data_IF_691404494369
#
_entry.id   IF_691404494369
#
_cell.length_a   1.000
_cell.length_b   1.000
_cell.length_c   1.000
_cell.angle_alpha   90.00
_cell.angle_beta   90.00
_cell.angle_gamma   90.00
#
_symmetry.space_group_name_H-M   'P 1'
#
loop_
_entity.id
_entity.type
_entity.pdbx_description
1 polymer ?
#
# COMPACT_ATOMS: atom_id res chain seq x y z
N UNK A 1 3.75 36.43 -0.41
CA UNK A 1 4.03 34.71 -1.83
C UNK A 1 5.51 34.07 -1.94
N UNK A 2 5.70 33.02 -1.18
CA UNK A 2 6.88 32.85 -0.64
C UNK A 2 7.04 31.39 -2.07
N UNK A 3 7.99 31.99 -2.83
CA UNK A 3 8.21 30.58 -4.46
C UNK A 3 8.03 29.00 -4.61
N UNK A 4 7.51 28.55 -4.83
CA UNK A 4 7.73 26.89 -4.56
C UNK A 4 9.37 26.71 -4.40
N UNK A 5 9.45 25.77 -3.61
CA UNK A 5 10.44 25.30 -3.41
C UNK A 5 10.66 24.07 -4.09
N UNK A 6 11.75 24.22 -5.11
CA UNK A 6 12.36 23.19 -5.90
C UNK A 6 12.37 21.82 -5.53
N UNK A 7 11.78 20.64 -5.49
CA UNK A 7 12.07 19.40 -4.24
C UNK A 7 13.04 18.93 -5.45
N UNK A 8 14.27 19.23 -5.44
CA UNK A 8 15.47 18.39 -6.42
C UNK A 8 15.40 17.21 -5.03
N UNK A 9 15.09 15.83 -5.63
CA UNK A 9 15.82 14.78 -5.38
C UNK A 9 17.49 14.60 -5.54
N UNK A 10 17.86 15.21 -4.56
CA UNK A 10 19.28 15.14 -4.56
C UNK A 10 19.61 13.87 -3.96
N UNK A 11 19.57 12.69 -4.91
CA UNK A 11 20.39 11.50 -4.25
C UNK A 11 21.79 11.56 -4.39
N UNK A 12 22.61 11.84 -3.38
CA UNK A 12 23.85 12.18 -3.41
C UNK A 12 24.90 10.34 -3.74
N UNK A 13 25.44 10.16 -4.64
CA UNK A 13 26.15 9.11 -4.69
C UNK A 13 25.87 8.97 -6.40
N UNK A 14 27.08 8.50 -7.14
CA UNK A 14 27.58 8.06 -8.45
C UNK A 14 26.22 7.02 -8.89
N UNK A 15 25.06 7.12 -8.65
CA UNK A 15 24.34 6.25 -9.50
C UNK A 15 24.09 6.29 -11.13
N UNK A 16 24.99 5.27 -11.29
CA UNK A 16 25.10 4.33 -12.74
C UNK A 16 23.59 4.52 -13.40
N UNK A 17 23.53 5.36 -14.18
CA UNK A 17 22.19 5.89 -14.93
C UNK A 17 22.05 4.37 -15.62
N UNK A 18 21.41 3.35 -15.03
CA UNK A 18 21.86 2.07 -15.58
C UNK A 18 20.28 2.30 -16.80
N UNK A 19 19.84 1.88 -17.73
CA UNK A 19 19.14 2.31 -18.84
C UNK A 19 18.02 0.86 -17.67
N UNK A 20 16.60 1.45 -18.42
CA UNK A 20 15.77 0.41 -17.86
C UNK A 20 15.76 -0.65 -18.78
N UNK A 21 15.73 -1.63 -18.21
CA UNK A 21 15.69 -2.93 -19.38
C UNK A 21 14.82 -3.36 -20.02
N UNK A 22 14.96 -3.49 -21.61
CA UNK A 22 13.95 -3.05 -22.18
C UNK A 22 12.62 -3.64 -21.85
N UNK A 23 11.85 -3.01 -21.38
CA UNK A 23 10.15 -3.22 -20.70
C UNK A 23 9.57 -3.33 -22.27
N UNK A 24 8.97 -4.69 -21.97
CA UNK A 24 8.15 -4.97 -23.22
C UNK A 24 6.78 -4.12 -22.81
N UNK A 25 5.88 -3.59 -23.77
CA UNK A 25 4.66 -2.72 -23.89
C UNK A 25 3.69 -3.59 -24.93
N UNK A 26 2.59 -4.34 -24.33
CA UNK A 26 1.66 -5.92 -24.90
C UNK A 26 0.86 -4.21 -24.85
N UNK A 27 0.06 -3.93 -26.18
CA UNK A 27 -1.01 -3.02 -26.32
C UNK A 27 -2.60 -4.01 -27.53
N UNK A 28 -3.15 -4.26 -26.52
CA UNK A 28 -3.73 -5.52 -27.20
C UNK A 28 -5.47 -4.56 -27.12
N UNK A 29 -5.79 -3.63 -26.97
CA UNK A 29 -6.70 -2.75 -27.10
C UNK A 29 -7.32 -2.30 -27.95
N UNK A 30 -5.85 -1.63 -28.56
CA UNK A 30 -6.97 -0.69 -30.03
C UNK A 30 -6.70 -0.84 -30.95
N UNK A 31 -7.82 -0.57 -31.96
CA UNK A 31 -7.81 -1.50 -33.61
C UNK A 31 -6.64 -1.19 -34.58
N UNK A 32 -6.15 0.23 -34.24
CA UNK A 32 -5.11 1.12 -34.75
C UNK A 32 -3.76 0.83 -34.74
N UNK A 33 -2.60 0.36 -35.65
CA UNK A 33 -1.54 -0.35 -35.23
C UNK A 33 -0.43 1.43 -34.61
N UNK A 34 -1.28 2.65 -35.53
CA UNK A 34 -0.11 3.87 -35.83
C UNK A 34 -0.31 3.89 -33.97
N UNK A 35 -1.44 3.87 -33.85
CA UNK A 35 -2.17 4.32 -32.01
C UNK A 35 -1.69 3.51 -31.01
N UNK A 36 -1.22 2.25 -31.61
CA UNK A 36 -0.29 1.18 -30.87
C UNK A 36 0.97 1.70 -30.27
N UNK A 37 1.48 2.16 -31.68
CA UNK A 37 3.24 2.49 -31.44
C UNK A 37 3.33 3.39 -30.78
N UNK A 38 2.61 4.29 -31.31
CA UNK A 38 2.31 5.90 -30.83
C UNK A 38 2.17 5.85 -28.77
N UNK A 39 1.21 5.07 -28.49
CA UNK A 39 1.19 4.76 -27.16
C UNK A 39 2.36 3.95 -26.09
N UNK A 40 2.64 2.63 -26.94
CA UNK A 40 4.14 2.15 -26.52
C UNK A 40 5.26 3.12 -26.60
N UNK A 41 5.29 3.78 -27.51
CA UNK A 41 6.74 4.35 -27.60
C UNK A 41 6.44 5.79 -26.59
N UNK A 42 5.02 6.78 -26.55
CA UNK A 42 5.19 7.10 -25.30
C UNK A 42 4.99 6.66 -23.61
N UNK A 43 4.87 5.65 -23.57
CA UNK A 43 5.33 4.40 -22.18
C UNK A 43 6.51 4.31 -21.94
N UNK A 44 6.93 4.28 -22.96
CA UNK A 44 8.37 3.90 -22.79
C UNK A 44 9.59 4.60 -22.40
N UNK A 45 8.91 6.14 -23.09
CA UNK A 45 9.77 7.30 -22.91
C UNK A 45 9.58 7.96 -21.43
N UNK A 46 8.50 7.56 -20.93
CA UNK A 46 7.88 7.82 -19.35
C UNK A 46 8.63 7.13 -17.91
N UNK A 47 8.69 5.81 -18.57
CA UNK A 47 9.81 4.88 -17.89
C UNK A 47 10.90 4.96 -18.12
N UNK A 48 11.72 5.83 -19.17
CA UNK A 48 13.09 5.90 -19.02
C UNK A 48 13.19 7.26 -18.43
N UNK A 49 12.03 8.42 -18.51
CA UNK A 49 11.93 9.50 -17.50
C UNK A 49 11.94 9.05 -16.21
N UNK A 50 11.00 8.34 -15.54
CA UNK A 50 10.95 7.76 -14.18
C UNK A 50 12.40 7.05 -13.41
N UNK A 51 13.01 6.57 -14.62
CA UNK A 51 14.55 5.66 -13.92
C UNK A 51 15.24 7.18 -14.17
N UNK A 52 15.77 7.99 -14.82
CA UNK A 52 16.36 9.09 -14.94
C UNK A 52 16.19 9.97 -14.05
N UNK A 53 14.71 10.29 -12.96
CA UNK A 53 14.52 10.69 -11.79
C UNK A 53 14.99 9.91 -10.77
N UNK A 54 15.80 8.51 -10.62
CA UNK A 54 16.44 8.00 -9.87
C UNK A 54 15.27 6.96 -9.32
N UNK A 55 13.90 6.26 -10.16
CA UNK A 55 13.58 5.47 -9.89
C UNK A 55 14.02 3.86 -9.97
N UNK A 56 14.18 3.42 -9.18
CA UNK A 56 14.30 1.93 -9.74
C UNK A 56 13.73 0.69 -10.35
N UNK A 57 13.73 0.91 -11.52
CA UNK A 57 12.88 -0.25 -12.81
C UNK A 57 13.35 -1.46 -12.82
N UNK A 58 14.64 -1.63 -12.18
CA UNK A 58 15.18 -2.86 -12.72
C UNK A 58 14.40 -4.44 -12.78
N UNK A 59 13.41 -4.28 -12.18
CA UNK A 59 12.65 -5.71 -11.66
C UNK A 59 11.15 -5.35 -12.83
N UNK A 60 11.37 -4.18 -13.36
CA UNK A 60 10.01 -3.96 -14.53
C UNK A 60 9.92 -4.82 -15.30
N UNK A 61 9.00 -5.71 -15.58
CA UNK A 61 9.00 -7.09 -16.94
C UNK A 61 8.50 -6.47 -18.04
N UNK A 62 7.51 -5.24 -17.71
CA UNK A 62 6.62 -4.20 -18.70
C UNK A 62 5.38 -4.19 -18.49
N UNK A 63 4.44 -3.43 -19.42
CA UNK A 63 3.51 -3.08 -18.95
C UNK A 63 2.36 -3.78 -19.83
N UNK A 64 1.05 -4.27 -19.74
CA UNK A 64 -0.05 -4.33 -20.31
C UNK A 64 -1.05 -3.43 -20.13
N UNK A 65 -1.56 -3.00 -21.47
CA UNK A 65 -2.38 -2.06 -21.65
C UNK A 65 -3.86 -3.28 -22.08
N UNK A 66 -4.84 -3.31 -21.02
CA UNK A 66 -6.28 -3.28 -21.52
C UNK A 66 -7.60 -3.24 -21.30
N UNK A 67 -8.67 -3.54 -21.58
CA UNK A 67 -10.21 -3.29 -21.06
C UNK A 67 -10.32 -4.29 -20.08
N UNK A 68 -9.98 -5.55 -19.20
CA UNK A 68 -9.72 -6.17 -18.69
C UNK A 68 -8.69 -6.16 -17.27
N UNK A 69 -8.51 -6.12 -16.69
CA UNK A 69 -7.16 -5.93 -15.63
C UNK A 69 -7.52 -7.08 -15.22
N UNK A 70 -8.69 -7.82 -14.44
CA UNK A 70 -8.57 -8.93 -13.90
C UNK A 70 -8.40 -10.17 -14.72
N UNK A 71 -8.62 -10.11 -15.84
CA UNK A 71 -8.19 -11.21 -16.28
C UNK A 71 -7.01 -10.86 -17.44
N UNK A 72 -6.63 -9.97 -17.98
CA UNK A 72 -4.98 -9.83 -18.14
C UNK A 72 -4.34 -10.72 -16.60
N UNK A 73 -4.87 -10.05 -15.61
CA UNK A 73 -3.73 -10.09 -14.07
C UNK A 73 -3.32 -11.61 -14.10
N UNK A 74 -4.31 -12.59 -14.77
CA UNK A 74 -5.01 -13.62 -14.16
C UNK A 74 -3.90 -14.70 -14.94
N UNK A 75 -4.20 -14.41 -16.08
CA UNK A 75 -3.03 -14.84 -17.53
C UNK A 75 -1.94 -14.49 -17.14
N UNK A 76 -1.14 -13.87 -16.51
CA UNK A 76 0.09 -13.61 -16.10
C UNK A 76 0.40 -14.36 -15.36
N UNK A 77 0.21 -14.68 -14.29
CA UNK A 77 0.14 -15.99 -13.11
C UNK A 77 0.73 -17.27 -13.54
N UNK A 78 1.90 -17.73 -14.35
CA UNK A 78 2.40 -18.73 -14.59
C UNK A 78 3.25 -19.27 -13.21
N UNK A 79 2.87 -20.05 -12.64
CA UNK A 79 3.96 -20.07 -11.53
C UNK A 79 5.02 -21.35 -11.86
N UNK A 80 5.91 -21.59 -11.44
CA UNK A 80 7.13 -22.23 -11.79
C UNK A 80 6.63 -23.52 -10.87
N UNK A 81 7.19 -24.47 -11.27
CA UNK A 81 7.24 -25.81 -10.35
C UNK A 81 8.13 -25.68 -9.11
N UNK A 82 7.16 -26.17 -8.07
CA UNK A 82 7.31 -25.73 -6.45
C UNK A 82 7.11 -24.43 -6.07
N UNK A 83 6.57 -23.51 -6.70
CA UNK A 83 5.94 -22.49 -6.27
C UNK A 83 5.14 -22.40 -5.94
N UNK A 84 4.35 -21.50 -5.15
CA UNK A 84 2.99 -21.04 -4.35
C UNK A 84 2.63 -19.73 -5.71
N UNK A 85 1.24 -19.91 -5.54
CA UNK A 85 0.99 -18.82 -6.76
C UNK A 85 0.48 -17.49 -5.58
N UNK A 86 0.98 -16.45 -5.80
CA UNK A 86 0.99 -15.13 -5.55
C UNK A 86 -0.37 -14.57 -5.40
N UNK A 87 -1.04 -14.95 -4.74
CA UNK A 87 -2.13 -14.27 -4.31
C UNK A 87 -2.50 -12.29 -4.95
N UNK A 88 -3.13 -12.28 -5.93
CA UNK A 88 -3.47 -11.05 -6.30
C UNK A 88 -4.88 -10.41 -5.69
N UNK A 89 -4.69 -9.74 -4.86
CA UNK A 89 -6.10 -9.49 -4.36
C UNK A 89 -6.95 -9.10 -5.06
N UNK A 90 -7.98 -9.35 -4.86
CA UNK A 90 -9.32 -9.14 -5.68
C UNK A 90 -10.01 -7.99 -5.47
N UNK A 91 -10.39 -6.49 -5.34
CA UNK A 91 -10.89 -5.66 -5.23
C UNK A 91 -12.15 -5.65 -5.72
N UNK A 92 -13.46 -6.72 -5.76
CA UNK A 92 -14.37 -6.74 -6.54
C UNK A 92 -15.19 -5.77 -6.63
N UNK A 93 -14.96 -4.63 -6.29
CA UNK A 93 -16.07 -3.52 -6.32
C UNK A 93 -15.45 -1.86 -6.58
N UNK A 94 -14.32 -2.10 -6.89
CA UNK A 94 -13.67 -0.79 -7.49
C UNK A 94 -13.65 -1.16 -8.48
N UNK A 95 -13.74 0.20 -9.76
CA UNK A 95 -12.47 0.04 -11.30
C UNK A 95 -11.54 0.34 -11.09
N UNK A 96 -10.66 -1.28 -11.11
CA UNK A 96 -9.36 -0.88 -10.93
C UNK A 96 -8.83 -0.16 -12.21
N UNK A 97 -7.72 0.91 -11.62
CA UNK A 97 -7.19 1.44 -12.94
C UNK A 97 -6.24 0.99 -13.49
N UNK A 98 -5.24 0.29 -13.00
CA UNK A 98 -3.81 -0.04 -13.16
C UNK A 98 -3.80 -1.11 -11.83
N UNK A 99 -2.80 -1.73 -12.27
CA UNK A 99 -1.99 -2.78 -10.73
C UNK A 99 -0.37 -3.32 -10.78
N UNK A 100 0.05 -3.56 -10.25
CA UNK A 100 1.18 -4.11 -10.47
C UNK A 100 1.36 -5.38 -10.20
N UNK A 101 1.54 -6.88 -10.84
CA UNK A 101 1.48 -7.94 -11.11
C UNK A 101 2.49 -8.64 -10.96
N UNK A 102 3.09 -9.56 -10.01
CA UNK A 102 3.94 -10.02 -9.60
C UNK A 102 4.21 -11.52 -11.07
N UNK A 103 5.28 -11.44 -11.82
CA UNK A 103 5.33 -12.58 -12.91
C UNK A 103 6.81 -13.15 -12.65
N UNK A 104 6.82 -14.64 -12.86
CA UNK A 104 7.84 -15.30 -12.78
C UNK A 104 8.52 -14.97 -14.21
N UNK A 105 9.96 -14.65 -14.63
CA UNK A 105 10.90 -15.00 -15.66
C UNK A 105 12.10 -15.69 -15.84
N UNK A 106 12.39 -16.43 -16.00
CA UNK A 106 13.23 -17.18 -16.13
C UNK A 106 13.78 -17.57 -14.85
N UNK A 107 13.07 -17.58 -13.81
CA UNK A 107 13.26 -17.83 -12.17
C UNK A 107 13.65 -16.66 -11.54
N UNK A 108 13.45 -16.27 -11.80
CA UNK A 108 13.55 -14.13 -11.22
C UNK A 108 12.13 -14.00 -10.98
N UNK A 109 11.47 -13.34 -9.91
CA UNK A 109 10.33 -12.90 -9.88
C UNK A 109 11.02 -11.16 -9.94
N UNK A 110 9.90 -10.69 -11.28
CA UNK A 110 9.65 -9.68 -11.86
C UNK A 110 8.22 -8.90 -11.69
N UNK A 111 7.94 -7.56 -12.00
CA UNK A 111 6.72 -6.93 -11.84
C UNK A 111 6.18 -6.59 -13.40
N UNK A 112 5.07 -6.27 -13.53
CA UNK A 112 4.21 -5.51 -14.77
C UNK A 112 2.88 -5.10 -14.17
N UNK A 113 3.21 -4.02 -14.93
CA UNK A 113 2.04 -3.08 -14.62
C UNK A 113 0.84 -3.28 -15.96
N UNK A 114 0.06 -3.60 -15.00
CA UNK A 114 -1.52 -3.67 -16.04
C UNK A 114 -2.30 -2.80 -15.67
N UNK A 115 -2.97 -1.92 -16.39
CA UNK A 115 -3.43 -1.21 -16.69
C UNK A 115 -4.79 -0.60 -17.95
N UNK A 116 -5.42 -0.22 -17.27
CA UNK A 116 -6.65 0.32 -18.19
C UNK A 116 -6.23 0.73 -19.31
N UNK A 117 -6.98 0.40 -20.51
CA UNK A 117 -6.70 0.83 -21.96
C UNK A 117 -7.03 2.46 -22.16
N UNK A 118 -7.96 2.94 -21.44
CA UNK A 118 -8.39 4.26 -21.28
C UNK A 118 -7.47 5.25 -20.86
N UNK A 119 -6.14 4.46 -19.88
CA UNK A 119 -5.37 5.62 -19.99
C UNK A 119 -3.86 5.80 -20.38
N UNK A 120 -3.97 4.52 -21.36
CA UNK A 120 -2.81 4.85 -22.25
C UNK A 120 -3.31 5.95 -23.78
N UNK A 121 -4.31 5.91 -23.49
CA UNK A 121 -5.16 7.22 -24.75
C UNK A 121 -5.39 8.47 -24.10
N UNK A 122 -5.63 8.43 -22.75
CA UNK A 122 -5.56 9.95 -21.89
C UNK A 122 -4.32 10.26 -21.58
N UNK A 123 -3.25 9.69 -21.51
CA UNK A 123 -1.74 10.53 -21.78
C UNK A 123 -1.64 11.10 -22.97
N UNK A 124 -2.34 10.79 -24.13
CA UNK A 124 -2.25 11.53 -25.48
C UNK A 124 -3.06 12.63 -25.85
N UNK A 125 -4.04 12.33 -24.65
CA UNK A 125 -5.37 13.40 -25.15
C UNK A 125 -4.92 14.77 -24.42
N UNK A 126 -6.01 16.04 -24.90
CA UNK A 126 -5.55 17.68 -24.58
C UNK A 126 -6.29 17.55 -23.32
N UNK A 127 -7.15 16.53 -22.83
CA UNK A 127 -7.78 16.83 -21.48
C UNK A 127 -6.39 16.62 -20.38
N UNK A 128 -6.35 17.75 -19.75
CA UNK A 128 -4.68 17.88 -18.88
C UNK A 128 -5.12 17.08 -17.63
N UNK A 129 -6.12 16.91 -16.70
CA UNK A 129 -6.85 16.16 -15.65
C UNK A 129 -6.73 15.13 -16.11
N UNK A 130 -6.76 14.42 -17.44
CA UNK A 130 -6.90 13.12 -17.61
C UNK A 130 -5.58 12.90 -17.65
N UNK A 131 -4.92 13.57 -18.54
CA UNK A 131 -3.41 12.98 -18.39
C UNK A 131 -2.32 12.88 -16.94
N UNK A 132 -2.95 13.82 -16.54
CA UNK A 132 -2.21 14.04 -14.72
C UNK A 132 -3.06 12.91 -14.16
N UNK A 133 -4.06 12.01 -14.57
CA UNK A 133 -4.48 10.95 -13.65
C UNK A 133 -3.39 9.69 -14.40
N UNK A 134 -3.57 9.20 -15.66
CA UNK A 134 -3.09 8.83 -16.15
C UNK A 134 -1.12 8.47 -15.87
N UNK A 135 -0.96 9.84 -15.85
CA UNK A 135 0.57 9.96 -15.14
C UNK A 135 0.63 9.31 -14.06
N UNK A 136 0.16 9.84 -12.81
CA UNK A 136 -0.11 9.74 -11.86
C UNK A 136 -0.43 7.95 -11.18
N UNK A 137 -1.07 7.62 -11.79
CA UNK A 137 -1.63 6.27 -11.76
C UNK A 137 -0.15 5.46 -12.08
N UNK A 138 0.46 5.80 -13.70
CA UNK A 138 1.41 5.16 -14.30
C UNK A 138 2.34 5.30 -13.01
N UNK A 139 2.70 6.18 -12.66
CA UNK A 139 4.20 7.15 -11.65
C UNK A 139 3.85 5.90 -10.09
N UNK A 140 2.67 5.53 -9.60
CA UNK A 140 2.06 4.77 -8.60
C UNK A 140 2.66 3.68 -8.31
N UNK A 141 2.32 2.61 -9.88
CA UNK A 141 2.48 1.37 -10.39
C UNK A 141 3.89 0.89 -10.39
N UNK A 142 4.75 1.86 -11.33
CA UNK A 142 5.92 1.68 -11.12
C UNK A 142 6.61 2.05 -10.03
N UNK A 143 6.36 2.79 -8.67
CA UNK A 143 6.65 2.97 -7.63
C UNK A 143 6.71 1.65 -6.59
N UNK A 144 5.46 0.77 -6.95
CA UNK A 144 5.17 -0.35 -6.62
C UNK A 144 6.51 -1.21 -7.24
N UNK A 145 6.78 -1.60 -8.33
CA UNK A 145 8.27 -2.02 -9.10
C UNK A 145 8.86 -1.69 -8.13
N UNK A 146 9.37 -0.68 -8.61
CA UNK A 146 10.86 0.16 -7.27
C UNK A 146 10.83 -0.86 -5.84
N UNK A 147 9.48 -0.79 -5.32
CA UNK A 147 9.44 -1.18 -3.86
C UNK A 147 9.48 -2.64 -3.77
N UNK A 148 8.58 -3.07 -4.55
CA UNK A 148 8.41 -4.66 -4.61
C UNK A 148 9.76 -4.74 -4.76
N UNK A 149 10.35 -4.64 -5.86
CA UNK A 149 12.16 -5.35 -6.72
C UNK A 149 13.02 -4.91 -5.64
N UNK A 150 12.92 -4.18 -4.57
CA UNK A 150 13.73 -3.92 -3.45
C UNK A 150 14.05 -4.91 -2.29
N UNK A 151 12.07 -4.84 -1.93
CA UNK A 151 11.83 -6.41 -0.94
C UNK A 151 12.22 -7.10 -1.07
N UNK A 152 12.14 -7.76 -2.38
CA UNK A 152 11.95 -8.83 -3.02
C UNK A 152 13.98 -9.34 -3.11
N UNK A 153 14.48 -8.35 -3.39
CA UNK A 153 15.92 -8.64 -3.35
C UNK A 153 16.44 -8.61 -1.92
N UNK A 154 15.78 -7.59 -0.54
CA UNK A 154 16.55 -7.81 0.39
C UNK A 154 16.03 -8.97 0.89
N UNK A 155 14.16 -9.56 0.65
CA UNK A 155 13.83 -10.84 1.49
C UNK A 155 13.20 -11.74 0.53
N UNK A 156 13.94 -12.28 0.10
CA UNK A 156 13.36 -12.96 -1.19
C UNK A 156 12.54 -14.60 -0.58
N UNK A 157 12.81 -14.47 0.24
CA UNK A 157 11.64 -15.67 0.83
C UNK A 157 10.45 -15.74 1.03
N UNK A 158 10.37 -14.69 1.20
CA UNK A 158 8.72 -13.65 1.95
C UNK A 158 7.80 -14.37 0.50
N UNK A 159 8.43 -14.33 -1.18
CA UNK A 159 7.82 -14.34 -1.95
C UNK A 159 7.85 -16.22 -2.44
N UNK A 160 6.74 -16.52 -2.54
CA UNK A 160 6.44 -17.83 -3.03
C UNK A 160 6.88 -19.13 -1.79
N UNK A 161 7.38 -18.71 -0.71
CA UNK A 161 7.58 -19.44 0.15
C UNK A 161 7.17 -19.46 1.86
N UNK A 162 6.53 -20.58 1.77
CA UNK A 162 6.08 -20.44 3.20
C UNK A 162 7.14 -20.15 4.48
N UNK A 163 6.14 -18.75 4.46
CA UNK A 163 7.08 -17.55 6.18
C UNK A 163 6.65 -18.61 6.71
N UNK A 164 7.78 -19.23 7.78
CA UNK A 164 7.73 -19.93 9.21
C UNK A 164 7.07 -18.98 9.93
N UNK A 165 6.55 -17.95 10.07
CA UNK A 165 5.72 -17.45 10.93
C UNK A 165 4.62 -18.13 11.14
N UNK A 166 3.76 -18.71 12.69
CA UNK A 166 2.73 -18.86 12.84
C UNK A 166 1.34 -18.12 12.01
N UNK A 167 0.60 -19.24 11.45
CA UNK A 167 -0.24 -18.45 10.52
C UNK A 167 -0.78 -17.33 10.87
N UNK A 168 -1.18 -16.79 12.27
CA UNK A 168 -1.60 -15.23 12.65
C UNK A 168 -0.90 -14.32 12.67
N UNK A 169 0.97 -14.67 12.86
CA UNK A 169 1.74 -13.42 12.08
C UNK A 169 1.38 -13.13 10.67
N UNK A 170 1.84 -14.32 9.70
CA UNK A 170 2.33 -13.91 8.67
C UNK A 170 0.64 -13.19 8.02
N UNK A 171 -0.24 -13.13 8.43
CA UNK A 171 -1.46 -12.24 7.86
C UNK A 171 -1.22 -10.74 8.12
N UNK A 172 -1.08 -10.61 9.35
CA UNK A 172 -1.09 -9.36 9.77
C UNK A 172 0.24 -8.59 9.60
N UNK A 173 1.46 -9.42 8.62
CA UNK A 173 2.42 -8.89 8.73
C UNK A 173 2.45 -8.78 6.98
N UNK A 174 1.56 -9.34 6.70
CA UNK A 174 1.31 -8.95 4.85
C UNK A 174 0.69 -7.66 4.99
N UNK A 175 -0.65 -7.44 5.52
CA UNK A 175 -0.98 -6.61 5.44
C UNK A 175 -0.14 -5.26 6.07
N UNK A 176 0.97 -5.22 7.07
CA UNK A 176 1.72 -4.11 7.52
C UNK A 176 2.62 -4.01 6.26
N UNK A 177 2.85 -4.61 5.40
CA UNK A 177 3.32 -4.47 3.83
C UNK A 177 3.13 -3.74 3.19
N UNK A 178 1.59 -4.44 2.99
CA UNK A 178 0.94 -3.79 1.98
C UNK A 178 0.87 -2.12 2.18
N UNK A 179 0.47 -1.82 3.72
CA UNK A 179 0.49 -0.29 4.01
C UNK A 179 1.32 0.31 3.75
N UNK A 180 2.81 -0.39 4.06
CA UNK A 180 4.30 0.15 3.57
C UNK A 180 4.14 0.26 2.07
N UNK A 181 3.60 -0.54 1.22
CA UNK A 181 3.96 -0.20 -0.38
C UNK A 181 3.21 0.89 -0.78
N UNK A 182 2.02 0.98 -0.11
CA UNK A 182 1.03 2.04 -0.62
C UNK A 182 1.56 3.50 -0.35
N UNK A 183 1.61 3.14 1.07
CA UNK A 183 2.53 4.68 1.63
C UNK A 183 3.36 5.17 0.80
N UNK A 184 4.35 4.64 0.54
CA UNK A 184 5.72 4.43 -0.62
C UNK A 184 5.56 4.96 -1.95
N UNK A 185 4.36 3.90 -2.33
CA UNK A 185 3.89 4.21 -4.33
C UNK A 185 3.24 5.78 -4.01
N UNK A 186 2.65 6.16 -3.16
CA UNK A 186 1.85 7.28 -3.22
C UNK A 186 2.90 8.48 -2.97
N UNK A 187 3.55 8.18 -1.84
CA UNK A 187 4.78 8.89 -1.79
C UNK A 187 5.57 9.41 -2.91
N UNK A 188 5.95 8.65 -3.85
CA UNK A 188 7.08 8.55 -5.04
C UNK A 188 5.65 9.68 -5.95
N UNK A 189 4.66 9.42 -5.89
CA UNK A 189 3.76 9.78 -6.95
C UNK A 189 2.95 11.08 -6.94
N UNK A 190 2.95 11.41 -5.99
CA UNK A 190 1.76 12.26 -5.61
C UNK A 190 2.30 14.30 -6.14
N UNK A 191 3.64 14.45 -6.90
CA UNK A 191 3.84 15.52 -7.37
C UNK A 191 2.89 15.44 -8.24
N UNK A 192 2.57 14.51 -9.67
CA UNK A 192 1.83 13.94 -10.58
C UNK A 192 0.05 14.69 -10.57
N UNK A 193 -0.14 14.50 -9.35
CA UNK A 193 -1.65 14.95 -8.79
C UNK A 193 -1.41 15.44 -7.00
N UNK A 194 -1.32 16.74 -7.36
CA UNK A 194 -0.70 17.35 -5.99
C UNK A 194 -2.64 17.46 -5.34
N UNK A 195 -3.75 17.94 -6.35
CA UNK A 195 -5.03 18.02 -5.72
C UNK A 195 -5.20 16.73 -5.22
N UNK A 196 -5.23 15.32 -5.57
CA UNK A 196 -5.66 14.81 -5.19
C UNK A 196 -5.34 14.30 -3.38
N UNK A 197 -4.43 14.91 -2.68
CA UNK A 197 -4.86 15.11 -1.58
C UNK A 197 -6.22 14.96 -0.35
N UNK A 198 -6.79 15.75 -1.32
CA UNK A 198 -8.25 15.62 -0.57
C UNK A 198 -8.98 14.81 -0.93
N UNK A 199 -9.01 14.41 -1.73
CA UNK A 199 -9.54 12.83 -2.24
C UNK A 199 -9.27 11.87 -1.58
N UNK A 200 -7.99 11.46 -1.51
CA UNK A 200 -7.31 10.24 -0.53
C UNK A 200 -7.31 10.35 1.18
N UNK A 201 -7.80 11.92 1.70
CA UNK A 201 -8.09 12.27 2.96
C UNK A 201 -9.84 11.88 2.89
N UNK A 202 -10.34 12.18 2.21
CA UNK A 202 -11.38 11.94 2.28
C UNK A 202 -12.46 10.20 2.15
N UNK A 203 -11.21 9.74 0.99
CA UNK A 203 -11.55 8.09 1.40
C UNK A 203 -10.49 7.34 2.53
N UNK A 204 -9.99 7.64 3.33
CA UNK A 204 -9.01 7.60 4.51
C UNK A 204 -10.57 7.81 5.69
N UNK A 205 -11.03 9.04 5.60
CA UNK A 205 -12.36 9.50 6.49
C UNK A 205 -13.35 8.27 6.39
N UNK A 206 -13.38 8.43 4.81
CA UNK A 206 -14.59 7.17 4.45
C UNK A 206 -14.14 5.76 5.18
N UNK A 207 -13.12 5.45 4.69
CA UNK A 207 -12.79 3.87 5.44
C UNK A 207 -12.70 3.83 6.81
N UNK A 208 -12.20 4.90 8.01
CA UNK A 208 -12.37 4.76 9.06
C UNK A 208 -13.57 4.39 9.60
N UNK A 209 -14.48 5.45 9.20
CA UNK A 209 -15.75 5.43 9.76
C UNK A 209 -16.43 4.15 9.44
N UNK A 210 -16.81 3.52 7.89
CA UNK A 210 -16.87 2.26 7.55
C UNK A 210 -16.66 1.14 8.41
N UNK A 211 -15.55 1.14 8.65
CA UNK A 211 -15.21 0.01 9.22
C UNK A 211 -15.41 0.19 10.80
N UNK A 212 -15.24 1.54 11.05
CA UNK A 212 -15.28 1.30 12.59
C UNK A 212 -17.08 0.66 12.65
N UNK A 213 -18.05 1.31 12.18
CA UNK A 213 -19.22 0.99 11.82
C UNK A 213 -19.66 -0.81 11.69
N UNK A 214 -18.77 -1.28 10.63
CA UNK A 214 -18.44 -2.86 10.22
C UNK A 214 -17.77 -3.80 12.12
N UNK A 215 -17.17 -3.26 12.58
CA UNK A 215 -16.54 -3.84 13.73
C UNK A 215 -17.20 -3.98 15.19
N UNK A 216 -18.00 -2.82 14.96
CA UNK A 216 -19.25 -2.37 15.97
C UNK A 216 -20.39 -3.92 16.01
N UNK A 217 -20.72 -4.08 14.16
CA UNK A 217 -21.52 -4.97 14.04
C UNK A 217 -21.56 -6.29 13.92
N UNK A 218 -20.08 -6.79 13.62
CA UNK A 218 -18.88 -8.24 13.80
C UNK A 218 -19.09 -8.84 14.71
N UNK A 219 -18.62 -7.81 16.33
CA UNK A 219 -18.35 -8.07 17.81
C UNK A 219 -19.99 -7.98 17.88
N UNK A 220 -21.22 -7.52 17.53
CA UNK A 220 -22.34 -7.85 18.16
C UNK A 220 -22.97 -8.88 17.68
N UNK A 221 -23.07 -9.54 15.87
CA UNK A 221 -22.93 -10.96 15.79
C UNK A 221 -21.82 -12.20 16.64
N UNK A 222 -20.83 -11.66 16.98
CA UNK A 222 -20.46 -12.69 17.49
C UNK A 222 -20.76 -13.06 18.86
N UNK A 223 -21.20 -11.76 19.29
CA UNK A 223 -22.11 -12.17 21.05
C UNK A 223 -22.95 -13.42 20.86
N UNK A 224 -23.73 -13.07 19.75
CA UNK A 224 -24.88 -13.93 19.72
C UNK A 224 -24.40 -15.18 19.30
N UNK A 225 -23.59 -15.47 18.42
CA UNK A 225 -22.96 -16.79 17.54
C UNK A 225 -21.88 -17.70 18.06
N UNK A 226 -21.37 -16.33 18.81
CA UNK A 226 -19.95 -17.25 19.53
C UNK A 226 -18.62 -18.16 18.32
N UNK A 227 -19.07 -17.53 17.02
CA UNK A 227 -17.77 -17.76 16.26
C UNK A 227 -16.26 -17.11 16.09
N UNK A 228 -15.75 -16.71 16.90
CA UNK A 228 -14.22 -16.04 17.09
C UNK A 228 -13.52 -16.41 16.47
N UNK A 229 -13.03 -17.38 15.56
CA UNK A 229 -12.12 -17.37 14.43
C UNK A 229 -12.65 -16.67 13.27
N UNK A 230 -13.83 -16.45 12.46
CA UNK A 230 -14.13 -14.95 11.28
C UNK A 230 -13.79 -13.96 12.37
N UNK A 231 -14.45 -13.92 13.29
CA UNK A 231 -14.72 -12.62 13.76
C UNK A 231 -13.46 -11.63 14.07
N UNK A 232 -12.60 -12.30 14.19
CA UNK A 232 -11.30 -11.82 14.47
C UNK A 232 -10.33 -11.61 12.91
N UNK A 233 -10.73 -12.96 12.22
CA UNK A 233 -10.04 -12.08 10.56
C UNK A 233 -10.94 -11.02 10.33
N UNK A 234 -12.52 -11.10 10.63
CA UNK A 234 -13.13 -9.78 10.12
C UNK A 234 -12.30 -8.52 10.60
N UNK A 235 -12.28 -8.32 11.94
CA UNK A 235 -11.31 -7.21 12.71
C UNK A 235 -10.15 -6.92 11.90
N UNK A 236 -9.57 -7.95 11.73
CA UNK A 236 -8.03 -7.62 11.39
C UNK A 236 -8.27 -7.44 10.24
N UNK A 237 -8.50 -7.60 9.10
CA UNK A 237 -9.45 -6.90 7.84
C UNK A 237 -9.20 -5.79 8.11
N UNK A 238 -10.17 -5.05 8.39
CA UNK A 238 -11.28 -4.02 8.79
C UNK A 238 -9.78 -2.86 9.21
N UNK A 239 -9.48 -3.11 10.16
CA UNK A 239 -8.23 -2.15 11.02
C UNK A 239 -6.96 -2.22 9.70
N UNK A 240 -7.07 -3.18 8.82
CA UNK A 240 -5.33 -3.50 8.06
C UNK A 240 -5.87 -2.56 6.57
N UNK A 241 -7.56 -2.62 6.20
CA UNK A 241 -7.43 -1.84 5.46
C UNK A 241 -7.53 -0.10 5.46
N UNK A 242 -8.14 0.19 6.93
CA UNK A 242 -8.08 1.92 8.19
C UNK A 242 -6.50 1.96 7.37
N UNK A 243 -5.74 1.45 7.86
CA UNK A 243 -3.90 1.54 7.75
C UNK A 243 -3.22 1.32 6.05
N UNK A 244 -4.11 0.47 5.33
CA UNK A 244 -3.96 1.03 4.20
C UNK A 244 -4.29 2.48 3.60
N UNK A 245 -5.50 2.60 3.69
CA UNK A 245 -5.89 3.80 3.55
C UNK A 245 -5.74 4.50 4.31
N UNK A 246 -4.79 5.15 5.41
CA UNK A 246 -3.94 6.02 5.89
C UNK A 246 -2.89 5.95 5.41
N UNK A 247 -2.24 4.81 4.66
CA UNK A 247 -0.77 4.77 3.75
C UNK A 247 -0.85 5.53 2.26
N UNK A 248 -2.49 5.27 1.88
CA UNK A 248 -2.42 6.29 0.77
C UNK A 248 -2.52 7.74 0.78
N UNK A 249 -3.25 7.80 1.88
CA UNK A 249 -2.96 9.49 2.58
C UNK A 249 -2.10 10.03 2.78
N UNK A 250 -1.13 9.20 3.91
CA UNK A 250 -0.54 10.15 4.81
C UNK A 250 1.11 10.05 3.51
N UNK A 251 1.14 9.09 2.30
CA UNK A 251 1.66 9.15 1.92
C UNK A 251 1.99 10.11 0.54
N UNK A 252 0.78 10.57 -0.15
CA UNK A 252 0.56 11.67 -0.37
C UNK A 252 1.14 12.86 -0.06
N UNK A 253 0.58 13.13 1.47
CA UNK A 253 0.53 14.15 2.04
C UNK A 253 2.68 14.33 2.49
N UNK A 254 3.12 13.30 2.60
CA UNK A 254 4.66 13.43 2.51
C UNK A 254 5.38 13.78 1.70
N UNK A 255 4.55 13.07 0.48
CA UNK A 255 5.29 13.51 -0.77
C UNK A 255 5.29 14.69 -1.29
N UNK A 256 4.64 15.24 -1.15
CA UNK A 256 3.64 17.19 -1.50
C UNK A 256 4.81 17.38 -0.32
N UNK A 257 4.99 17.23 0.98
CA UNK A 257 5.84 17.83 2.03
C UNK A 257 4.73 18.69 3.05
N UNK A 258 3.32 18.22 3.14
CA UNK A 258 2.48 18.71 3.75
C UNK A 258 2.61 17.90 5.05
N UNK A 259 2.06 18.84 6.18
CA UNK A 259 1.91 18.20 7.58
C UNK A 259 -0.29 18.00 7.66
N UNK A 260 0.02 17.14 8.77
CA UNK A 260 -1.31 16.26 8.68
C UNK A 260 -2.21 17.46 9.42
N UNK A 261 -1.69 18.30 10.59
CA UNK A 261 -2.70 19.53 11.04
C UNK A 261 -3.05 20.58 10.18
N UNK A 262 -2.36 20.74 9.45
CA UNK A 262 -2.77 22.28 8.60
C UNK A 262 -3.61 21.94 7.10
N UNK A 263 -3.08 20.42 6.75
CA UNK A 263 -4.07 19.99 5.78
C UNK A 263 -5.09 18.87 5.05
N UNK A 264 -5.54 18.60 6.69
CA UNK A 264 -5.76 17.32 7.13
C UNK A 264 -7.53 18.07 7.54
N UNK A 265 -8.21 18.62 7.12
CA UNK A 265 -9.40 19.42 7.84
C UNK A 265 -10.73 18.26 8.46
N UNK A 266 -10.83 16.96 7.26
CA UNK A 266 -12.04 15.94 7.85
C UNK A 266 -11.00 14.76 9.08
N UNK A 267 -9.95 14.76 8.31
CA UNK A 267 -9.30 13.72 9.59
C UNK A 267 -9.15 14.59 10.80
N UNK A 268 -9.04 15.89 10.74
CA UNK A 268 -8.06 16.09 12.23
C UNK A 268 -9.94 16.33 13.29
N UNK A 269 -10.55 16.18 12.13
CA UNK A 269 -12.06 16.86 12.91
C UNK A 269 -12.34 15.03 13.69
N UNK A 270 -12.40 13.83 12.74
CA UNK A 270 -12.27 12.70 13.11
C UNK A 270 -11.25 12.17 14.11
N UNK A 271 -10.20 12.91 14.32
CA UNK A 271 -9.20 12.47 15.21
C UNK A 271 -10.07 12.86 17.00
N UNK A 272 -10.44 14.27 16.68
CA UNK A 272 -11.20 14.94 17.24
C UNK A 272 -12.17 14.25 18.51
N UNK A 273 -13.29 13.11 17.44
CA UNK A 273 -13.69 12.40 18.11
C UNK A 273 -13.30 10.86 18.38
N UNK A 274 -12.29 10.32 18.23
CA UNK A 274 -11.18 8.95 18.10
C UNK A 274 -10.17 9.67 18.06
N UNK A 275 -9.80 10.31 19.66
CA UNK A 275 -8.28 10.60 20.07
C UNK A 275 -6.87 9.63 19.82
N UNK A 276 -7.56 8.72 20.34
CA UNK A 276 -6.53 7.63 20.32
C UNK A 276 -6.49 6.89 19.19
N UNK A 277 -6.99 6.82 18.08
CA UNK A 277 -6.99 6.72 16.90
C UNK A 277 -6.05 7.70 15.96
N UNK A 278 -6.20 8.51 16.14
CA UNK A 278 -5.37 9.64 15.85
C UNK A 278 -4.18 9.89 16.28
N UNK A 279 -3.90 9.30 17.44
CA UNK A 279 -2.54 8.98 18.08
C UNK A 279 -1.71 7.79 17.48
N UNK A 280 -2.69 6.52 16.85
CA UNK A 280 -2.19 5.94 16.49
C UNK A 280 -1.90 6.27 14.71
N UNK A 281 -2.38 7.04 14.21
CA UNK A 281 -2.49 7.51 12.38
C UNK A 281 -1.23 8.21 12.90
N UNK A 282 -0.93 9.14 13.49
CA UNK A 282 0.35 9.92 13.99
C UNK A 282 1.57 9.04 14.22
N UNK A 283 1.53 8.25 14.55
CA UNK A 283 2.86 6.96 14.87
C UNK A 283 2.93 6.51 13.90
N UNK A 284 1.42 6.31 12.89
CA UNK A 284 2.14 5.48 11.73
C UNK A 284 2.87 6.05 10.58
N UNK A 285 2.38 7.18 10.81
CA UNK A 285 2.93 8.44 9.35
C UNK A 285 4.50 8.65 10.06
N UNK A 286 5.00 8.47 11.56
CA UNK A 286 6.19 8.87 11.70
C UNK A 286 7.08 7.10 11.41
N UNK A 287 6.24 6.42 11.50
CA UNK A 287 6.79 4.65 11.48
C UNK A 287 6.99 4.52 9.64
N UNK A 288 6.54 5.09 9.17
CA UNK A 288 6.43 4.81 7.46
C UNK A 288 7.34 5.64 6.88
N UNK A 289 7.62 7.15 7.37
CA UNK A 289 8.42 7.55 7.26
C UNK A 289 10.03 7.56 7.69
N UNK A 290 9.98 7.14 8.94
CA UNK A 290 10.84 6.23 9.45
C UNK A 290 11.57 5.33 8.15
N UNK A 291 11.06 4.27 7.90
CA UNK A 291 11.13 3.33 6.97
C UNK A 291 11.45 4.30 5.49
N UNK A 292 10.78 5.24 5.02
CA UNK A 292 11.23 5.84 4.36
C UNK A 292 12.51 5.92 3.82
N UNK A 293 13.06 6.67 5.10
CA UNK A 293 14.27 7.09 5.30
C UNK A 293 15.61 5.73 5.36
N UNK A 294 15.42 5.48 5.19
CA UNK A 294 16.33 4.42 5.47
C UNK A 294 16.65 3.25 3.88
N UNK A 295 16.28 4.20 2.69
CA UNK A 295 16.30 4.12 1.70
C UNK A 295 16.26 2.83 1.33
N UNK A 296 15.69 1.18 1.75
CA UNK A 296 15.68 0.10 1.77
C UNK A 296 16.99 -0.57 2.37
N UNK A 297 17.65 0.16 3.25
CA UNK A 297 18.50 -0.38 4.11
C UNK A 297 18.21 -1.01 5.13
N UNK A 298 17.08 -2.01 5.23
CA UNK A 298 16.34 -2.97 6.03
C UNK A 298 17.44 -4.04 6.55
N UNK A 299 17.63 -4.31 7.68
CA UNK A 299 18.49 -5.30 8.45
C UNK A 299 17.64 -6.54 8.32
N UNK A 300 16.29 -6.34 8.70
CA UNK A 300 15.96 -7.84 8.38
C UNK A 300 14.26 -7.71 8.39
N UNK A 301 13.29 -8.60 8.10
CA UNK A 301 11.95 -8.04 7.88
C UNK A 301 11.11 -7.50 9.28
N UNK A 302 11.55 -7.54 10.60
CA UNK A 302 11.01 -7.10 11.62
C UNK A 302 10.59 -5.77 11.35
N UNK A 303 11.59 -4.69 11.06
CA UNK A 303 11.44 -3.57 10.35
C UNK A 303 9.84 -3.00 10.39
N UNK A 304 8.74 -3.79 9.75
CA UNK A 304 8.05 -3.74 9.37
C UNK A 304 6.85 -3.96 10.84
N UNK A 305 7.40 -4.62 12.14
CA UNK A 305 6.77 -4.81 13.30
C UNK A 305 6.12 -3.54 13.61
N UNK A 306 6.30 -2.45 13.92
CA UNK A 306 5.57 -1.51 14.39
C UNK A 306 4.94 -1.30 13.27
N UNK A 307 4.27 -1.47 12.27
CA UNK A 307 2.83 -1.20 11.51
C UNK A 307 2.24 -1.96 12.18
N UNK A 308 2.48 -3.36 12.04
CA UNK A 308 1.83 -4.74 12.72
C UNK A 308 1.42 -4.25 14.16
N UNK A 309 2.09 -3.55 14.71
CA UNK A 309 1.66 -3.43 16.16
C UNK A 309 0.75 -2.63 16.39
N UNK A 310 0.80 -1.51 15.44
CA UNK A 310 -0.54 -0.55 15.38
C UNK A 310 -1.69 -1.02 14.60
N UNK A 311 -1.73 -1.78 13.63
CA UNK A 311 -3.21 -2.74 13.70
C UNK A 311 -3.27 -3.18 14.80
N UNK A 312 -2.87 -3.95 15.76
CA UNK A 312 -3.15 -4.97 16.75
C UNK A 312 -3.80 -3.41 17.45
N UNK A 313 -3.00 -2.32 17.59
CA UNK A 313 -3.38 -1.54 18.75
C UNK A 313 -4.93 -0.83 18.68
N UNK A 314 -4.89 -0.72 16.87
CA UNK A 314 -6.63 -0.44 16.27
C UNK A 314 -7.26 -1.26 17.23
N UNK A 315 -7.04 -2.96 17.04
CA UNK A 315 -8.19 -4.28 17.05
C UNK A 315 -8.05 -4.06 18.88
N UNK A 316 -7.17 -3.63 19.09
CA UNK A 316 -7.12 -3.69 21.21
C UNK A 316 -8.22 -2.81 21.34
N UNK A 317 -8.39 -0.94 20.99
CA UNK A 317 -9.36 -0.25 21.39
C UNK A 317 -10.61 -1.34 21.00
N UNK A 318 -11.13 -2.22 20.75
CA UNK A 318 -12.26 -2.49 20.19
C UNK A 318 -12.41 -3.79 20.92
N UNK A 319 -11.39 -4.28 22.11
CA UNK A 319 -11.27 -5.17 22.85
C UNK A 319 -10.96 -6.78 22.38
N UNK A 320 -10.21 -6.66 21.27
CA UNK A 320 -9.47 -7.43 20.64
C UNK A 320 -7.49 -7.65 20.88
N UNK A 321 -7.73 -8.63 22.04
CA UNK A 321 -6.22 -8.30 22.09
C UNK A 321 -4.93 -9.58 22.01
N UNK A 322 -4.13 -9.32 21.50
CA UNK A 322 -3.29 -10.67 21.15
C UNK A 322 -2.40 -10.33 22.68
N UNK A 323 -2.44 -11.89 22.88
CA UNK A 323 -1.90 -12.42 24.28
C UNK A 323 -1.11 -13.34 24.05
N UNK A 324 0.31 -12.97 24.49
CA UNK A 324 1.25 -14.06 23.79
C UNK A 324 1.72 -14.94 25.28
N UNK A 325 1.26 -16.24 25.38
CA UNK A 325 1.48 -17.64 25.90
C UNK A 325 3.04 -17.96 25.82
N UNK A 326 3.40 -18.56 26.70
CA UNK A 326 4.83 -19.07 26.41
C UNK A 326 5.04 -20.32 25.35
N UNK A 327 4.08 -20.30 24.33
CA UNK A 327 3.61 -21.36 23.73
C UNK A 327 3.03 -20.81 22.37
N UNK A 328 1.85 -20.00 22.60
CA UNK A 328 1.29 -19.54 21.74
C UNK A 328 0.68 -18.07 21.42
N UNK A 329 0.50 -17.63 20.60
CA UNK A 329 -0.43 -15.95 20.40
C UNK A 329 -1.97 -16.39 20.81
N UNK A 330 -2.51 -15.90 21.37
CA UNK A 330 -4.12 -16.39 22.12
C UNK A 330 -5.04 -14.88 21.63
N UNK A 331 -5.74 -14.97 20.86
CA UNK A 331 -7.11 -13.66 20.84
C UNK A 331 -8.09 -13.79 21.54
N UNK A 332 -7.91 -12.57 22.65
CA UNK A 332 -8.40 -12.65 23.97
C UNK A 332 -9.16 -11.73 23.62
N UNK A 333 -11.23 -11.87 23.74
CA UNK A 333 -12.05 -10.96 23.33
C UNK A 333 -12.16 -10.71 24.46
N UNK A 334 -12.47 -9.53 24.84
CA UNK A 334 -12.66 -8.58 25.88
C UNK A 334 -14.43 -8.70 26.46
N UNK A 335 -14.62 -9.59 27.25
CA UNK A 335 -16.63 -9.75 27.26
C UNK A 335 -17.10 -8.54 27.93
N UNK A 336 -16.02 -7.39 28.98
CA UNK A 336 -16.65 -6.67 29.67
C UNK A 336 -16.14 -5.30 29.72
N UNK A 337 -17.00 -4.63 29.87
CA UNK A 337 -16.40 -2.84 29.69
C UNK A 337 -15.73 -2.59 30.38
N UNK A 338 -15.43 -3.43 31.71
CA UNK A 338 -14.00 -3.22 33.03
C UNK A 338 -12.78 -3.88 32.35
N UNK A 339 -12.56 -4.42 31.48
CA UNK A 339 -11.67 -5.23 30.73
C UNK A 339 -11.36 -4.23 29.71
N UNK A 340 -12.20 -3.40 28.94
CA UNK A 340 -12.03 -2.69 27.84
C UNK A 340 -11.35 -1.34 28.24
N UNK A 341 -11.25 -0.92 29.27
CA UNK A 341 -11.18 0.24 30.46
C UNK A 341 -9.82 0.04 30.62
N UNK A 342 -9.68 -1.31 31.44
CA UNK A 342 -7.62 -1.91 31.48
C UNK A 342 -6.83 -2.30 30.28
N UNK A 343 -7.38 -2.28 28.92
CA UNK A 343 -6.83 -2.65 28.09
C UNK A 343 -6.22 -1.43 27.51
N UNK A 344 -7.80 -0.44 27.36
CA UNK A 344 -7.21 1.42 26.80
C UNK A 344 -6.18 1.89 28.04
N UNK A 345 -6.38 1.29 29.52
CA UNK A 345 -5.02 1.93 30.38
C UNK A 345 -3.81 1.42 30.06
N UNK A 346 -3.92 0.32 29.67
CA UNK A 346 -2.07 -0.65 29.66
C UNK A 346 -2.00 -0.39 27.98
N UNK A 347 -2.44 -0.18 26.44
CA UNK A 347 -2.06 0.53 25.66
C UNK A 347 -2.23 2.22 26.03
N UNK A 348 -2.28 3.10 26.43
CA UNK A 348 -1.78 4.02 26.93
C UNK A 348 -0.46 4.25 27.70
N UNK A 349 -0.18 3.51 28.32
CA UNK A 349 1.34 3.36 29.29
C UNK A 349 2.25 2.50 28.02
N UNK A 350 1.78 1.68 27.25
CA UNK A 350 2.67 0.89 26.35
C UNK A 350 2.96 2.17 24.70
N UNK A 351 2.00 2.98 24.91
CA UNK A 351 2.38 4.19 23.94
C UNK A 351 3.05 5.11 24.74
N UNK A 352 3.51 5.72 25.49
CA UNK A 352 3.89 6.08 26.55
C UNK A 352 5.39 6.14 26.33
N UNK A 353 5.15 4.36 26.75
CA UNK A 353 6.82 3.86 26.89
C UNK A 353 7.73 3.78 25.55
N UNK A 354 6.99 4.02 24.36
CA UNK A 354 7.76 3.31 23.16
C UNK A 354 8.17 4.83 22.94
N UNK A 355 8.01 6.04 22.91
CA UNK A 355 8.15 7.15 22.36
C UNK A 355 9.49 7.71 23.56
#
# INVERSE_FOLDING_TARGET
MSEPRQLVFQRDGDLEVRPPAICSIAVCCYEAPELQHLVASTLQGIFQSLARTGMDLRALDGLTLTEDCAAASAALQTVPEGQVPLEVGDQPDTIEMARTVPVWRDNELRFRIVMRAGLGIGMLGDDRAMQALAFACLAHEAAHVEHEGHLYRTFPHIYGRTVPCGDRSRQTFLKAMDVWSEYAACRSSAIFRPEAAEEFEKVFCRALEDNLSACKQRIAAYRADRNALNVFVDIQNLFGDVCISAGYFLGHLDGLGLSLQCHAVDASALFAEHPEIGELVERLRRTLNQLWLTEYGWPSIEVFSPIYEIICAMMALHGFVFAKTDTEWRTVMCEDDGAETQIRNALATWLERKI
#
